data_IF_382148544587
#
_entry.id   IF_382148544587
#
_cell.length_a   1.000
_cell.length_b   1.000
_cell.length_c   1.000
_cell.angle_alpha   90.00
_cell.angle_beta   90.00
_cell.angle_gamma   90.00
#
_symmetry.space_group_name_H-M   'P 1'
#
loop_
_entity.id
_entity.type
_entity.pdbx_description
1 polymer ?
#
# COMPACT_ATOMS: atom_id res chain seq x y z
N UNK A 1 11.10 -24.13 13.38
CA UNK A 1 10.06 -22.81 13.36
C UNK A 1 8.75 -23.62 13.69
N UNK A 2 8.27 -23.31 14.71
CA UNK A 2 6.67 -23.71 14.68
C UNK A 2 5.67 -22.80 14.02
N UNK A 3 5.10 -23.22 12.84
CA UNK A 3 3.98 -21.97 12.14
C UNK A 3 2.74 -22.08 13.54
N UNK A 4 2.19 -20.71 13.90
CA UNK A 4 0.75 -20.97 14.49
C UNK A 4 -0.21 -19.74 13.74
N UNK A 5 -1.26 -20.17 13.82
CA UNK A 5 -2.54 -19.93 13.37
C UNK A 5 -2.84 -18.94 14.11
N UNK A 6 -2.61 -17.79 13.59
CA UNK A 6 -3.72 -16.69 14.30
C UNK A 6 -5.09 -16.58 13.41
N UNK A 7 -6.05 -15.68 13.95
CA UNK A 7 -7.44 -15.13 13.58
C UNK A 7 -6.83 -13.90 13.09
N UNK A 8 -7.80 -13.39 11.73
CA UNK A 8 -7.18 -12.37 11.23
C UNK A 8 -7.07 -11.09 12.05
N UNK A 9 -8.69 -10.79 12.88
CA UNK A 9 -9.34 -10.14 13.34
C UNK A 9 -8.17 -9.51 14.68
N UNK A 10 -8.19 -11.07 15.59
CA UNK A 10 -6.64 -11.23 16.51
C UNK A 10 -5.34 -10.45 16.00
N UNK A 11 -4.97 -10.67 14.82
CA UNK A 11 -3.48 -10.28 14.27
C UNK A 11 -3.91 -8.76 13.90
N UNK A 12 -4.60 -8.11 13.58
CA UNK A 12 -5.04 -6.65 13.12
C UNK A 12 -5.27 -6.20 14.48
N UNK A 13 -6.19 -6.63 15.49
CA UNK A 13 -5.80 -5.97 16.59
C UNK A 13 -4.22 -5.46 17.05
N UNK A 14 -3.41 -7.07 17.09
CA UNK A 14 -2.49 -6.99 17.78
C UNK A 14 -1.19 -6.06 16.78
N UNK A 15 -1.59 -6.10 15.64
CA UNK A 15 -0.87 -4.69 14.85
C UNK A 15 -0.78 -3.71 14.99
N UNK A 16 -2.59 -3.18 15.42
CA UNK A 16 -2.97 -2.01 15.57
C UNK A 16 -2.16 -1.65 16.80
N UNK A 17 -1.96 -2.41 18.15
CA UNK A 17 -1.87 -1.97 19.46
C UNK A 17 -0.05 -1.59 19.16
N UNK A 18 0.28 -2.43 18.55
CA UNK A 18 2.26 -2.13 18.37
C UNK A 18 2.66 -0.98 17.72
N UNK A 19 1.56 -0.72 16.67
CA UNK A 19 1.46 0.65 15.56
C UNK A 19 0.88 1.94 16.62
N UNK A 20 0.05 1.81 17.67
CA UNK A 20 -0.10 2.94 18.03
C UNK A 20 1.03 2.95 19.44
N UNK A 21 1.45 2.24 19.89
CA UNK A 21 2.86 2.16 21.08
C UNK A 21 3.91 2.74 20.30
N UNK A 22 4.09 2.39 18.77
CA UNK A 22 5.08 2.84 18.01
C UNK A 22 4.76 4.59 17.51
N UNK A 23 4.19 5.19 18.10
CA UNK A 23 3.46 6.34 17.45
C UNK A 23 2.86 6.86 16.58
N UNK A 24 1.85 5.94 16.08
CA UNK A 24 0.92 6.32 15.12
C UNK A 24 0.23 6.82 15.92
N UNK A 25 -1.03 7.87 15.26
CA UNK A 25 -2.46 7.63 15.69
C UNK A 25 -3.49 6.05 15.53
N UNK A 26 -4.46 6.20 16.31
CA UNK A 26 -5.37 5.08 16.26
C UNK A 26 -5.79 4.51 14.87
N UNK A 27 -6.23 5.85 13.83
CA UNK A 27 -7.23 5.80 12.80
C UNK A 27 -5.70 5.26 11.71
N UNK A 28 -4.42 5.93 11.84
CA UNK A 28 -3.78 5.47 10.48
C UNK A 28 -3.11 4.02 11.05
N UNK A 29 -3.27 3.72 12.91
CA UNK A 29 -1.84 2.33 12.46
C UNK A 29 -3.52 1.42 12.52
N UNK A 30 -4.86 1.43 12.15
CA UNK A 30 -5.70 0.70 12.33
C UNK A 30 -5.86 0.42 10.44
N UNK A 31 -5.76 1.40 9.58
CA UNK A 31 -5.22 1.56 8.25
C UNK A 31 -4.32 0.20 7.78
N UNK A 32 -2.75 0.74 8.48
CA UNK A 32 -1.41 0.16 8.07
C UNK A 32 -2.12 -1.09 8.66
N UNK A 33 -2.20 -1.73 10.16
CA UNK A 33 -2.79 -3.36 10.24
C UNK A 33 -3.79 -3.74 9.61
N UNK A 34 -4.75 -2.92 8.81
CA UNK A 34 -5.30 -3.77 7.89
C UNK A 34 -4.86 -4.36 6.50
N UNK A 35 -4.18 -3.65 5.96
CA UNK A 35 -3.15 -3.91 5.11
C UNK A 35 -2.57 -4.93 5.07
N UNK A 36 -1.45 -4.82 6.11
CA UNK A 36 -0.39 -5.85 6.17
C UNK A 36 -1.38 -7.39 6.41
N UNK A 37 -2.79 -7.60 7.33
CA UNK A 37 -3.30 -8.47 7.41
C UNK A 37 -3.81 -9.27 6.08
N UNK A 38 -4.49 -8.44 5.02
CA UNK A 38 -5.00 -8.63 3.90
C UNK A 38 -3.72 -9.38 3.03
N UNK A 39 -2.30 -8.44 3.55
CA UNK A 39 -1.27 -9.32 2.88
C UNK A 39 -0.84 -11.16 2.98
N UNK A 40 -0.86 -10.59 4.73
CA UNK A 40 -0.77 -12.22 5.50
C UNK A 40 -1.73 -13.28 4.79
N UNK A 41 -3.12 -12.87 4.82
CA UNK A 41 -4.39 -13.56 4.52
C UNK A 41 -4.03 -14.39 2.86
N UNK A 42 -2.97 -13.58 2.10
CA UNK A 42 -2.77 -14.11 0.97
C UNK A 42 -1.26 -14.81 0.52
N UNK A 43 -0.77 -14.96 2.03
CA UNK A 43 0.34 -15.89 2.06
C UNK A 43 1.89 -14.45 1.04
N UNK A 44 1.18 -13.72 1.01
CA UNK A 44 2.37 -12.68 1.02
C UNK A 44 3.15 -11.72 2.21
N UNK A 45 3.77 -12.99 3.17
CA UNK A 45 3.89 -12.42 4.69
C UNK A 45 5.16 -11.83 4.16
N UNK A 46 6.04 -11.51 3.76
CA UNK A 46 6.93 -10.59 3.24
C UNK A 46 6.48 -8.67 3.32
N UNK A 47 5.13 -9.09 3.36
CA UNK A 47 4.27 -7.68 3.19
C UNK A 47 3.35 -7.34 4.44
N UNK A 48 3.55 -8.19 5.50
CA UNK A 48 2.29 -8.86 6.07
C UNK A 48 2.76 -7.99 7.76
N UNK A 49 2.38 -8.70 8.67
CA UNK A 49 2.52 -8.22 9.87
C UNK A 49 3.98 -8.23 10.66
N UNK A 50 4.60 -8.97 9.79
CA UNK A 50 6.24 -9.12 9.80
C UNK A 50 7.10 -7.74 9.88
N UNK A 51 6.19 -6.57 9.10
CA UNK A 51 6.97 -5.29 8.84
C UNK A 51 6.60 -4.18 10.30
N UNK A 52 5.71 -4.46 11.02
CA UNK A 52 4.97 -3.64 12.17
C UNK A 52 6.43 -3.11 12.40
N UNK A 53 7.23 -3.97 12.72
CA UNK A 53 8.83 -3.74 13.56
C UNK A 53 10.02 -2.82 12.81
N UNK A 54 9.06 -3.06 11.72
CA UNK A 54 10.39 -1.53 10.61
C UNK A 54 9.44 -0.35 10.52
N UNK A 55 8.40 -0.75 10.77
CA UNK A 55 7.30 0.38 10.34
C UNK A 55 7.58 1.21 12.39
N UNK A 56 7.46 0.94 13.09
CA UNK A 56 7.66 1.15 14.54
C UNK A 56 9.37 2.17 14.60
N UNK A 57 10.56 1.28 13.95
CA UNK A 57 12.08 1.61 13.94
C UNK A 57 11.91 2.79 13.11
N UNK A 58 11.07 2.76 12.02
CA UNK A 58 11.33 4.43 11.08
C UNK A 58 10.70 5.06 11.69
N UNK A 59 9.32 5.47 12.21
CA UNK A 59 8.63 6.01 13.42
C UNK A 59 9.77 6.83 14.38
N UNK A 60 10.37 5.60 15.23
CA UNK A 60 11.37 5.98 16.20
C UNK A 60 12.22 6.93 15.63
N UNK A 61 12.85 6.76 14.50
CA UNK A 61 14.24 7.44 13.76
C UNK A 61 14.04 9.01 13.12
N UNK A 62 12.43 9.16 13.17
CA UNK A 62 12.03 10.15 12.90
C UNK A 62 12.00 10.35 10.80
N UNK A 63 11.79 9.01 10.21
CA UNK A 63 11.84 8.67 9.31
C UNK A 63 10.34 8.56 8.68
N UNK A 64 9.37 9.41 9.35
CA UNK A 64 8.09 8.58 8.92
C UNK A 64 7.67 9.98 9.85
N UNK A 65 6.58 11.08 9.05
CA UNK A 65 5.43 11.92 9.60
C UNK A 65 4.54 10.73 10.41
N UNK A 66 4.24 10.70 11.44
CA UNK A 66 3.09 10.01 11.97
C UNK A 66 1.64 10.99 12.32
N UNK A 67 2.06 12.51 12.02
CA UNK A 67 0.90 13.37 11.89
C UNK A 67 1.05 13.84 11.04
N UNK A 68 0.75 13.10 9.29
CA UNK A 68 0.98 13.80 8.38
C UNK A 68 -0.27 14.26 7.79
N UNK A 69 0.00 15.54 7.54
CA UNK A 69 -1.24 16.47 6.95
C UNK A 69 -1.09 16.47 5.16
N UNK A 70 -2.12 15.42 4.59
CA UNK A 70 -1.96 14.68 3.48
C UNK A 70 -3.39 15.82 2.88
N UNK A 71 -2.56 16.55 1.82
CA UNK A 71 -2.91 17.34 0.76
C UNK A 71 -3.23 17.10 -0.90
N UNK A 72 -4.47 18.01 -1.52
CA UNK A 72 -4.51 17.04 -2.90
C UNK A 72 -4.64 18.65 -3.78
N UNK A 73 -4.03 18.03 -4.44
CA UNK A 73 -3.81 19.35 -5.50
C UNK A 73 -4.47 18.53 -6.98
N UNK A 74 -6.35 18.85 -7.35
CA UNK A 74 -6.42 18.68 -8.43
C UNK A 74 -5.79 19.10 -9.63
N UNK A 75 -5.66 18.95 -10.79
CA UNK A 75 -5.18 19.11 -11.74
C UNK A 75 -5.96 19.38 -12.93
N UNK A 76 -6.34 18.49 -12.94
CA UNK A 76 -8.03 18.11 -14.28
C UNK A 76 -8.94 17.72 -13.51
N UNK A 77 -9.99 17.62 -14.01
CA UNK A 77 -11.49 16.74 -13.93
C UNK A 77 -11.00 15.17 -13.15
N UNK A 78 -9.67 14.41 -13.61
CA UNK A 78 -9.73 13.14 -13.48
C UNK A 78 -8.33 12.96 -13.01
N UNK A 79 -7.21 14.21 -12.95
CA UNK A 79 -5.97 13.73 -12.52
C UNK A 79 -5.41 14.92 -11.31
N UNK A 80 -5.56 14.37 -9.93
CA UNK A 80 -4.98 14.49 -8.71
C UNK A 80 -3.53 14.40 -7.89
N UNK A 81 -2.65 14.83 -7.86
CA UNK A 81 -1.34 15.23 -6.84
C UNK A 81 -1.91 15.08 -5.85
N UNK A 82 -1.54 14.12 -5.00
CA UNK A 82 -1.39 14.12 -3.18
C UNK A 82 -0.36 14.16 -2.95
N UNK A 83 -0.16 14.83 -2.09
CA UNK A 83 1.29 15.14 -0.74
C UNK A 83 0.97 14.25 0.23
N UNK A 84 1.72 13.49 0.70
CA UNK A 84 1.13 12.67 1.77
C UNK A 84 2.25 13.31 2.66
N UNK A 85 3.22 14.03 2.71
CA UNK A 85 3.75 14.42 4.08
C UNK A 85 4.59 13.80 4.40
N UNK A 86 5.27 13.36 3.79
CA UNK A 86 6.19 11.75 4.61
C UNK A 86 5.32 10.93 5.23
N UNK A 87 4.28 10.85 5.53
CA UNK A 87 3.30 10.08 6.23
C UNK A 87 3.51 8.34 5.85
N UNK A 88 2.45 7.67 6.62
CA UNK A 88 2.53 6.47 6.31
C UNK A 88 1.98 6.04 4.83
N UNK A 89 2.99 5.28 3.75
CA UNK A 89 2.07 4.77 2.36
C UNK A 89 0.97 4.59 2.71
N UNK A 90 0.57 3.09 3.54
CA UNK A 90 -0.67 2.44 3.23
C UNK A 90 -2.04 3.65 3.71
N UNK A 91 -1.72 4.88 4.37
CA UNK A 91 -2.85 6.22 4.63
C UNK A 91 -3.10 6.29 3.51
N UNK A 92 -1.58 7.26 2.70
CA UNK A 92 -1.89 7.99 1.55
C UNK A 92 -2.45 6.96 0.55
N UNK A 93 -2.08 5.41 0.06
CA UNK A 93 -2.61 4.82 -1.31
C UNK A 93 -4.12 4.44 -0.93
N UNK A 94 -4.66 4.06 0.17
CA UNK A 94 -6.12 4.14 0.84
C UNK A 94 -6.54 5.21 0.52
N UNK A 95 -6.58 6.41 0.96
CA UNK A 95 -6.95 7.58 0.94
C UNK A 95 -6.96 7.80 -1.12
N UNK A 96 -6.19 7.67 -1.21
CA UNK A 96 -5.48 8.36 -3.13
C UNK A 96 -6.56 7.60 -3.75
N UNK A 97 -6.56 5.99 -3.53
CA UNK A 97 -7.71 4.79 -4.05
C UNK A 97 -9.30 5.51 -3.79
N UNK A 98 -9.42 5.93 -2.70
CA UNK A 98 -10.75 6.32 -1.95
C UNK A 98 -10.84 7.43 -2.95
N UNK A 99 -10.08 8.29 -3.28
CA UNK A 99 -10.37 9.76 -4.23
C UNK A 99 -10.39 9.88 -5.60
N UNK A 100 -9.96 8.20 -6.18
CA UNK A 100 -9.48 7.72 -7.57
C UNK A 100 -11.39 7.23 -7.40
N UNK A 101 -11.41 5.97 -6.38
CA UNK A 101 -12.91 5.93 -6.89
C UNK A 101 -14.17 7.02 -6.83
N UNK A 102 -14.22 7.40 -5.67
CA UNK A 102 -15.04 8.51 -5.93
C UNK A 102 -15.13 9.64 -7.28
N UNK A 103 -13.63 9.92 -8.04
CA UNK A 103 -13.92 10.97 -9.27
C UNK A 103 -13.91 9.66 -10.17
N UNK A 104 -13.40 8.94 -10.35
CA UNK A 104 -14.37 8.15 -11.45
C UNK A 104 -15.33 7.42 -11.22
N UNK A 105 -16.52 7.41 -10.46
CA UNK A 105 -17.78 7.00 -10.15
C UNK A 105 -18.39 8.68 -11.35
N UNK A 106 -17.61 9.56 -11.19
CA UNK A 106 -18.41 10.89 -11.55
C UNK A 106 -17.86 11.12 -13.23
N UNK A 107 -16.62 10.60 -13.33
CA UNK A 107 -15.74 11.15 -14.45
C UNK A 107 -15.56 10.40 -15.76
N UNK A 108 -15.93 8.70 -15.25
CA UNK A 108 -14.95 7.43 -15.79
C UNK A 108 -14.08 6.66 -15.53
N UNK A 109 -12.54 7.82 -15.06
CA UNK A 109 -12.01 7.53 -15.02
C UNK A 109 -11.10 8.29 -13.88
N UNK A 110 -10.33 8.34 -13.42
CA UNK A 110 -9.22 9.06 -12.19
C UNK A 110 -7.67 8.63 -12.12
N UNK A 111 -7.18 9.37 -12.31
CA UNK A 111 -5.61 9.05 -11.77
C UNK A 111 -5.30 10.18 -10.83
N UNK A 112 -4.68 9.32 -9.57
CA UNK A 112 -3.85 10.18 -8.11
C UNK A 112 -2.69 9.70 -8.28
N UNK A 113 -1.75 10.72 -8.90
CA UNK A 113 -0.46 10.42 -8.34
C UNK A 113 0.39 10.81 -6.59
N UNK A 114 0.72 9.92 -5.85
CA UNK A 114 1.00 10.25 -4.80
C UNK A 114 2.24 10.57 -4.31
N UNK A 115 2.72 11.37 -3.90
CA UNK A 115 4.38 12.56 -3.35
C UNK A 115 4.23 12.39 -1.93
N UNK A 116 6.11 12.26 -1.40
CA UNK A 116 6.27 12.19 -0.19
C UNK A 116 5.95 10.86 0.30
N UNK A 117 5.74 10.00 -0.07
CA UNK A 117 5.41 9.18 0.64
C UNK A 117 6.34 7.86 0.86
N UNK A 118 5.68 6.79 1.84
CA UNK A 118 6.73 5.70 2.20
C UNK A 118 6.17 4.31 1.71
N UNK A 119 6.47 3.31 1.88
CA UNK A 119 6.37 1.49 1.96
C UNK A 119 4.72 1.85 2.16
N UNK A 120 4.02 1.00 1.53
CA UNK A 120 2.80 0.95 1.28
C UNK A 120 2.09 -0.36 1.29
N UNK A 121 2.75 -1.92 1.75
CA UNK A 121 2.15 -2.75 1.58
C UNK A 121 2.29 -3.46 -0.23
N UNK A 122 1.52 -4.21 0.21
CA UNK A 122 1.02 -5.24 -0.93
C UNK A 122 -0.12 -3.99 -2.00
N UNK A 123 0.20 -4.25 -3.34
CA UNK A 123 -0.53 -3.02 -3.91
C UNK A 123 -2.02 -3.38 -4.61
N UNK A 124 -2.51 -4.96 -4.59
CA UNK A 124 -3.65 -5.76 -4.22
C UNK A 124 -4.66 -5.03 -3.82
N UNK A 125 -4.36 -4.76 -2.46
CA UNK A 125 -4.89 -4.00 -1.50
C UNK A 125 -6.31 -3.25 -2.18
N UNK A 126 -5.17 -1.94 -2.52
CA UNK A 126 -5.71 -0.68 -3.51
C UNK A 126 -6.28 -1.38 -4.62
N UNK A 127 -5.86 -2.06 -5.00
CA UNK A 127 -6.72 -2.15 -6.82
C UNK A 127 -7.92 -3.16 -6.46
N UNK A 128 -7.63 -4.33 -5.29
CA UNK A 128 -8.82 -4.49 -5.25
C UNK A 128 -9.91 -3.74 -4.51
N UNK A 129 -10.08 -2.92 -3.59
CA UNK A 129 -10.56 -1.77 -3.24
C UNK A 129 -11.53 -1.07 -4.63
N UNK A 130 -10.86 -1.07 -5.51
CA UNK A 130 -11.87 -0.49 -7.00
C UNK A 130 -12.28 -1.19 -7.49
N UNK A 131 -11.71 -2.96 -7.65
CA UNK A 131 -12.37 -3.84 -8.11
C UNK A 131 -13.58 -4.19 -7.29
N UNK A 132 -13.88 -3.80 -5.77
CA UNK A 132 -15.02 -4.51 -5.44
C UNK A 132 -15.78 -2.95 -5.64
N UNK A 133 -16.03 -1.78 -5.99
CA UNK A 133 -16.24 -0.98 -6.67
C UNK A 133 -16.84 -1.13 -8.05
N UNK A 134 -16.85 -1.88 -8.77
CA UNK A 134 -16.78 -2.35 -10.33
C UNK A 134 -15.96 -1.43 -10.98
N UNK A 135 -15.04 -1.23 -10.84
CA UNK A 135 -13.84 -0.87 -11.77
C UNK A 135 -12.72 -1.06 -11.96
N UNK A 136 -12.33 -1.23 -13.05
CA UNK A 136 -10.73 -1.32 -13.05
C UNK A 136 -9.34 -0.48 -12.57
N UNK A 137 -8.52 -1.13 -12.21
CA UNK A 137 -7.65 -0.33 -11.23
C UNK A 137 -5.98 -1.05 -11.99
N UNK A 138 -5.06 -0.02 -11.53
CA UNK A 138 -3.78 0.10 -12.03
C UNK A 138 -3.53 0.77 -10.95
N UNK A 139 -2.21 -0.15 -10.06
CA UNK A 139 -1.69 0.49 -8.82
C UNK A 139 -0.14 0.03 -9.31
N UNK A 140 0.74 1.47 -8.78
CA UNK A 140 2.51 1.28 -9.41
C UNK A 140 3.10 1.89 -8.42
N UNK A 141 4.25 1.52 -7.75
CA UNK A 141 5.08 2.13 -6.47
C UNK A 141 6.70 1.90 -7.13
N UNK A 142 7.52 2.91 -6.19
CA UNK A 142 8.83 2.96 -6.44
C UNK A 142 9.32 2.23 -5.00
N UNK A 143 10.67 1.72 -5.60
CA UNK A 143 11.21 1.07 -3.69
C UNK A 143 13.07 1.75 -4.16
N UNK A 144 13.46 1.65 -2.88
CA UNK A 144 15.00 1.81 -2.94
C UNK A 144 15.71 1.11 -4.19
N UNK A 145 16.81 1.32 -4.20
CA UNK A 145 17.70 0.88 -5.13
C UNK A 145 18.19 -0.58 -5.00
N UNK A 146 18.01 -1.29 -5.66
CA UNK A 146 18.33 -3.13 -5.43
C UNK A 146 17.96 -3.87 -6.71
N UNK A 147 17.86 -3.77 -7.52
CA UNK A 147 17.62 -4.19 -9.16
C UNK A 147 18.76 -3.57 -9.58
N UNK A 148 19.23 -4.92 -10.59
CA UNK A 148 20.17 -4.53 -11.72
C UNK A 148 19.24 -4.05 -13.05
N UNK A 149 19.29 -3.23 -13.88
CA UNK A 149 19.21 -2.92 -15.10
C UNK A 149 19.80 -3.97 -16.09
N UNK A 150 18.99 -4.73 -16.83
CA UNK A 150 19.62 -5.01 -17.90
C UNK A 150 21.21 -4.72 -18.65
N UNK A 151 21.85 -5.40 -18.79
CA UNK A 151 23.23 -4.90 -19.08
C UNK A 151 23.72 -4.04 -18.30
N UNK A 152 23.52 -3.82 -16.76
CA UNK A 152 24.31 -3.15 -16.02
C UNK A 152 25.14 -3.98 -15.24
N UNK A 153 25.83 -3.43 -14.32
CA UNK A 153 27.01 -4.07 -12.96
C UNK A 153 26.63 -3.27 -11.56
N UNK A 154 25.06 -2.21 -11.37
CA UNK A 154 25.44 -1.98 -10.15
C UNK A 154 23.64 -1.68 -9.97
N UNK A 155 23.18 -2.29 -8.77
CA UNK A 155 21.95 -1.47 -8.81
C UNK A 155 20.59 -0.53 -8.53
N UNK A 156 20.10 -0.33 -9.71
CA UNK A 156 19.65 1.51 -9.54
C UNK A 156 17.81 1.40 -9.58
N UNK A 157 17.33 0.54 -10.29
CA UNK A 157 15.98 0.44 -9.84
C UNK A 157 15.59 -0.49 -8.44
N UNK A 158 14.41 0.74 -8.32
CA UNK A 158 13.51 -0.50 -7.20
C UNK A 158 12.83 -1.89 -7.69
N UNK A 159 12.54 -3.13 -6.98
CA UNK A 159 11.37 -3.88 -7.14
C UNK A 159 9.89 -3.30 -7.84
N UNK A 160 10.20 -1.77 -8.02
CA UNK A 160 9.41 -1.34 -8.22
C UNK A 160 8.19 -1.92 -9.21
N UNK A 161 7.24 -2.54 -7.95
CA UNK A 161 5.62 -3.48 -8.22
C UNK A 161 4.57 -2.68 -8.89
N UNK A 162 4.21 -3.64 -9.95
CA UNK A 162 2.55 -3.48 -10.64
C UNK A 162 1.28 -4.10 -10.15
N UNK A 163 0.30 -3.88 -9.69
CA UNK A 163 -0.77 -4.26 -9.56
C UNK A 163 -2.23 -3.96 -10.74
N UNK A 164 -2.89 -5.22 -11.03
CA UNK A 164 -3.93 -5.05 -12.21
C UNK A 164 -5.14 -5.45 -11.03
N UNK A 165 -6.18 -5.27 -10.76
CA UNK A 165 -7.07 -5.67 -11.02
C UNK A 165 -8.63 -5.57 -11.87
N UNK A 166 -9.32 -6.84 -12.06
CA UNK A 166 -10.70 -6.44 -13.00
C UNK A 166 -11.74 -7.03 -11.95
N UNK A 167 -12.86 -6.58 -12.10
CA UNK A 167 -14.08 -6.48 -11.46
C UNK A 167 -14.59 -8.36 -11.87
N UNK A 168 -15.69 -9.06 -11.49
CA UNK A 168 -15.69 -9.90 -12.02
C UNK A 168 -17.77 -10.13 -11.53
N UNK A 169 -18.51 -10.24 -12.56
CA UNK A 169 -19.86 -10.30 -11.85
C UNK A 169 -20.89 -10.80 -10.77
N UNK A 170 -19.87 -12.49 -11.09
CA UNK A 170 -20.40 -13.58 -10.41
C UNK A 170 -19.67 -14.22 -9.06
N UNK A 171 -18.15 -13.52 -9.39
CA UNK A 171 -16.90 -14.25 -8.28
C UNK A 171 -15.72 -13.20 -7.68
N UNK A 172 -15.40 -13.60 -7.41
CA UNK A 172 -14.16 -12.35 -6.92
C UNK A 172 -13.74 -11.93 -7.72
N UNK A 173 -13.07 -10.44 -7.92
CA UNK A 173 -12.16 -10.17 -8.88
C UNK A 173 -10.73 -10.57 -8.96
N UNK A 174 -10.54 -10.41 -10.62
CA UNK A 174 -9.49 -10.76 -10.92
C UNK A 174 -8.14 -9.80 -10.75
N UNK A 175 -7.05 -10.35 -9.82
CA UNK A 175 -6.13 -9.19 -9.05
C UNK A 175 -4.51 -9.97 -9.40
N UNK A 176 -3.76 -9.47 -9.88
CA UNK A 176 -2.46 -9.62 -10.78
C UNK A 176 -1.90 -8.50 -9.80
N UNK A 177 -1.19 -8.76 -8.86
CA UNK A 177 0.22 -8.26 -7.84
C UNK A 177 1.29 -8.51 -7.69
N UNK A 178 2.26 -7.93 -8.47
CA UNK A 178 3.57 -8.56 -9.14
C UNK A 178 5.12 -7.57 -8.82
N UNK A 179 5.95 -7.74 -7.92
CA UNK A 179 7.32 -6.82 -8.09
C UNK A 179 7.69 -7.03 -9.60
N UNK A 180 8.28 -6.32 -10.08
CA UNK A 180 8.75 -5.72 -12.01
C UNK A 180 10.57 -7.00 -11.56
N UNK A 181 11.07 -6.84 -10.75
CA UNK A 181 11.97 -8.00 -10.35
C UNK A 181 11.70 -9.66 -10.10
N UNK A 182 12.84 -10.18 -10.24
CA UNK A 182 12.76 -11.85 -10.06
C UNK A 182 11.73 -12.17 -9.20
N UNK A 183 12.10 -11.69 -7.90
CA UNK A 183 11.56 -11.99 -6.96
C UNK A 183 11.78 -10.52 -5.82
N UNK A 184 10.47 -10.55 -5.19
CA UNK A 184 10.60 -9.54 -3.91
C UNK A 184 11.54 -9.72 -2.95
N UNK A 185 12.12 -8.83 -2.41
CA UNK A 185 13.09 -8.27 -1.50
C UNK A 185 12.49 -8.72 0.50
N UNK A 186 12.94 -9.50 0.92
CA UNK A 186 12.50 -10.23 2.13
C UNK A 186 13.09 -9.12 3.01
#
# INVERSE_FOLDING_TARGET
MSNILVQADTLKALATEQLVAGGLPVESAEIVADVLVHADSRGIHSHGVMRVEHYCKRLAAGGLNPNANITLDQRTPVITIMDSDNGMGHVACKKATEHAIETAKTQGISMVMVNKTSHCGALSYYTEMAAKNDMVAIAMTQTDKCVVPYGGAEPFFGTNPISFSFPSADSEPVIVDMATSKRSLR
#
